data_IF_863230821998
#
_entry.id   IF_863230821998
#
_cell.length_a   1.000
_cell.length_b   1.000
_cell.length_c   1.000
_cell.angle_alpha   90.00
_cell.angle_beta   90.00
_cell.angle_gamma   90.00
#
_symmetry.space_group_name_H-M   'P 1'
#
loop_
_entity.id
_entity.type
_entity.pdbx_description
1 polymer ?
#
# COMPACT_ATOMS: atom_id res chain seq x y z
N UNK A 1 -15.56 16.62 -9.68
CA UNK A 1 -14.95 15.24 -9.67
C UNK A 1 -13.45 15.46 -9.45
N UNK A 2 -13.09 15.06 -8.15
CA UNK A 2 -11.96 15.30 -7.42
C UNK A 2 -11.17 13.89 -7.72
N UNK A 3 -10.67 13.87 -8.69
CA UNK A 3 -9.31 13.22 -8.69
C UNK A 3 -7.99 13.87 -7.89
N UNK A 4 -8.36 13.53 -6.70
CA UNK A 4 -7.19 14.16 -5.76
C UNK A 4 -6.05 13.57 -6.18
N UNK A 5 -5.29 14.18 -6.50
CA UNK A 5 -4.01 13.77 -7.24
C UNK A 5 -3.40 13.57 -6.11
N UNK A 6 -3.22 11.62 -6.12
CA UNK A 6 -2.19 10.83 -4.81
C UNK A 6 -1.11 11.50 -4.21
N UNK A 7 -0.45 11.62 -5.30
CA UNK A 7 1.33 12.70 -5.03
C UNK A 7 0.68 13.73 -4.17
N UNK A 8 -0.44 13.97 -4.20
CA UNK A 8 -0.54 15.91 -3.10
C UNK A 8 -0.89 15.38 -2.03
N UNK A 9 -1.87 14.02 -1.55
CA UNK A 9 -2.32 13.79 -0.39
C UNK A 9 -0.86 12.91 0.34
N UNK A 10 -0.47 12.54 -0.16
CA UNK A 10 0.61 11.49 0.05
C UNK A 10 1.33 12.15 1.30
N UNK A 11 1.79 13.04 1.27
CA UNK A 11 2.57 13.57 2.47
C UNK A 11 1.88 13.66 3.90
N UNK A 12 0.88 14.33 3.92
CA UNK A 12 -0.28 14.06 5.01
C UNK A 12 -1.07 12.95 4.86
N UNK A 13 -0.56 11.71 4.52
CA UNK A 13 -0.89 10.73 4.81
C UNK A 13 -0.28 9.79 5.42
N UNK A 14 1.55 9.89 4.98
CA UNK A 14 2.42 9.07 5.22
C UNK A 14 2.35 8.94 7.09
N UNK A 15 2.43 9.78 7.81
CA UNK A 15 2.34 9.36 9.48
C UNK A 15 1.26 8.20 10.16
N UNK A 16 0.63 8.07 9.21
CA UNK A 16 -0.87 7.35 9.43
C UNK A 16 -0.34 6.14 9.01
N UNK A 17 -0.35 6.07 7.60
CA UNK A 17 0.47 4.85 6.94
C UNK A 17 1.43 3.71 7.80
N UNK A 18 2.52 5.15 8.17
CA UNK A 18 3.49 4.06 8.85
C UNK A 18 3.35 4.11 10.54
N UNK A 19 2.56 5.07 11.21
CA UNK A 19 1.91 4.00 12.20
C UNK A 19 1.22 2.93 12.08
N UNK A 20 0.35 2.89 10.79
CA UNK A 20 -0.17 1.21 10.32
C UNK A 20 1.41 -0.17 10.24
N UNK A 21 2.24 0.37 9.44
CA UNK A 21 3.09 -0.31 9.10
C UNK A 21 3.97 -0.99 10.08
N UNK A 22 3.87 0.06 11.09
CA UNK A 22 4.60 -0.58 12.48
C UNK A 22 3.97 -1.13 13.50
N UNK A 23 2.18 -1.30 13.36
CA UNK A 23 1.93 -1.94 13.91
C UNK A 23 2.09 -3.42 13.46
N UNK A 24 1.74 -3.78 12.34
CA UNK A 24 1.99 -4.97 11.31
C UNK A 24 3.43 -5.70 11.38
N UNK A 25 4.32 -4.69 11.38
CA UNK A 25 5.80 -5.01 11.66
C UNK A 25 6.09 -5.32 12.63
N UNK A 26 6.27 -4.66 13.91
CA UNK A 26 6.71 -4.63 15.24
C UNK A 26 7.81 -4.05 14.86
N UNK A 27 9.04 -3.47 13.52
CA UNK A 27 9.96 -3.51 13.61
C UNK A 27 9.97 -1.81 12.59
N UNK A 28 10.85 -1.45 12.81
CA UNK A 28 10.62 0.27 12.18
C UNK A 28 11.78 0.38 11.04
N UNK A 29 12.66 -0.66 10.74
CA UNK A 29 13.32 -0.66 9.00
C UNK A 29 12.21 -1.68 8.43
N UNK A 30 11.46 -2.21 8.69
CA UNK A 30 9.97 -3.12 7.96
C UNK A 30 9.22 -2.55 7.92
N UNK A 31 9.11 -1.55 8.55
CA UNK A 31 7.88 -0.90 8.45
C UNK A 31 7.68 0.64 7.66
N UNK A 32 9.63 0.80 7.16
CA UNK A 32 9.80 1.89 6.66
C UNK A 32 9.49 1.19 5.37
N UNK A 33 10.16 0.35 4.86
CA UNK A 33 10.21 -0.46 3.43
C UNK A 33 9.17 -0.97 3.32
N UNK A 34 8.05 -1.69 3.87
CA UNK A 34 6.55 -1.41 3.06
C UNK A 34 5.85 -0.23 3.26
N UNK A 35 6.08 1.01 3.81
CA UNK A 35 5.65 2.08 3.46
C UNK A 35 6.04 2.65 2.16
N UNK A 36 7.49 2.34 2.05
CA UNK A 36 8.16 2.92 0.76
C UNK A 36 7.74 1.94 -0.83
N UNK A 37 7.77 0.72 -0.69
CA UNK A 37 6.98 0.14 -1.65
C UNK A 37 5.77 0.08 -1.88
N UNK A 38 5.02 0.18 -0.67
CA UNK A 38 3.27 0.93 -1.30
C UNK A 38 3.56 2.02 -1.83
N UNK A 39 3.82 3.36 -1.31
CA UNK A 39 3.93 3.91 -2.04
C UNK A 39 4.28 4.34 -3.57
N UNK A 40 5.49 3.47 -4.21
CA UNK A 40 5.80 3.43 -4.99
C UNK A 40 5.16 2.68 -6.13
N UNK A 41 4.06 2.13 -5.78
CA UNK A 41 3.15 0.76 -5.92
C UNK A 41 1.89 1.81 -6.30
N UNK A 42 1.19 2.48 -5.13
CA UNK A 42 0.58 3.32 -5.02
C UNK A 42 0.30 4.78 -5.94
N UNK A 43 1.93 5.26 -6.21
CA UNK A 43 1.48 6.06 -7.40
C UNK A 43 2.06 5.22 -8.88
N UNK A 44 2.67 4.51 -8.77
CA UNK A 44 2.89 3.63 -10.30
C UNK A 44 1.20 2.95 -10.84
N UNK A 45 0.02 2.35 -9.86
CA UNK A 45 -0.82 2.17 -10.25
C UNK A 45 -1.93 3.43 -10.07
N UNK A 46 -1.70 4.12 -9.67
CA UNK A 46 -2.57 5.36 -9.34
C UNK A 46 -3.91 5.50 -10.65
N UNK A 47 -3.58 5.02 -12.01
CA UNK A 47 -4.75 5.05 -12.83
C UNK A 47 -5.50 4.20 -12.91
N UNK A 48 -5.33 2.87 -11.77
CA UNK A 48 -5.83 1.40 -12.05
C UNK A 48 -6.77 1.76 -10.99
N UNK A 49 -6.31 2.86 -9.78
CA UNK A 49 -7.61 3.17 -8.81
C UNK A 49 -8.75 3.19 -9.09
N UNK A 50 -9.32 2.81 -8.21
CA UNK A 50 -11.14 2.35 -8.37
C UNK A 50 -11.81 3.65 -7.70
N UNK A 51 -12.40 4.44 -8.55
CA UNK A 51 -13.27 5.79 -9.02
C UNK A 51 -13.80 6.15 -7.46
N UNK A 52 -14.43 4.90 -7.23
CA UNK A 52 -15.41 5.06 -5.88
C UNK A 52 -14.37 4.87 -3.95
N UNK A 53 -13.44 4.61 -4.47
CA UNK A 53 -12.54 4.09 -3.18
C UNK A 53 -11.65 5.15 -2.49
N UNK A 54 -11.69 6.11 -1.35
CA UNK A 54 -10.79 6.62 -1.12
C UNK A 54 -9.28 6.58 -1.04
N UNK A 55 -8.92 7.80 -1.41
CA UNK A 55 -7.20 7.10 -1.53
C UNK A 55 -6.16 6.94 -0.52
N UNK A 56 -7.17 7.42 0.83
CA UNK A 56 -6.53 6.71 1.69
C UNK A 56 -6.96 4.96 2.44
N UNK A 57 -7.90 4.63 1.72
CA UNK A 57 -8.50 3.22 1.99
C UNK A 57 -7.80 2.30 1.14
N UNK A 58 -7.48 3.20 -0.22
CA UNK A 58 -6.82 2.26 -1.18
C UNK A 58 -5.23 1.99 -0.81
N UNK A 59 -4.27 3.27 -0.34
CA UNK A 59 -3.27 3.28 0.24
C UNK A 59 -3.14 1.78 1.16
N UNK A 60 -4.17 2.01 2.17
CA UNK A 60 -3.87 0.74 2.79
C UNK A 60 -4.46 -0.68 2.57
N UNK A 61 -5.03 -0.83 1.69
CA UNK A 61 -5.14 -1.81 0.85
C UNK A 61 -4.01 -2.66 0.40
N UNK A 62 -3.01 -1.73 -0.44
CA UNK A 62 -1.77 -1.86 -0.75
C UNK A 62 -0.50 -2.19 0.07
N UNK A 63 -0.70 -1.45 1.31
CA UNK A 63 0.54 -1.91 2.39
C UNK A 63 -0.34 -3.27 2.94
N UNK A 64 -1.36 -3.70 3.04
CA UNK A 64 -1.78 -4.70 3.73
C UNK A 64 -1.94 -6.07 2.85
N UNK A 65 -1.94 -5.55 1.58
CA UNK A 65 -1.75 -6.68 0.44
C UNK A 65 -0.13 -7.27 0.22
N UNK A 66 1.02 -6.00 0.92
CA UNK A 66 1.93 -6.14 0.24
C UNK A 66 2.53 -6.92 1.69
N UNK A 67 2.00 -6.62 2.61
CA UNK A 67 2.81 -7.17 4.37
C UNK A 67 2.24 -8.58 3.68
N UNK A 68 0.83 -8.78 3.76
CA UNK A 68 0.15 -9.97 3.36
C UNK A 68 1.32 -11.37 2.57
N UNK A 69 1.29 -10.68 1.37
CA UNK A 69 1.65 -11.65 0.36
C UNK A 69 2.84 -11.68 0.61
N UNK A 70 3.94 -10.87 1.33
CA UNK A 70 5.38 -11.34 1.52
C UNK A 70 5.81 -10.35 3.11
N UNK A 71 5.62 -11.03 4.03
CA UNK A 71 5.86 -10.09 5.44
C UNK A 71 7.54 -9.41 5.45
N UNK A 72 8.39 -10.60 5.77
CA UNK A 72 10.23 -10.54 5.99
C UNK A 72 10.78 -11.51 4.62
N UNK A 73 10.40 -11.73 3.76
CA UNK A 73 11.46 -12.91 2.80
C UNK A 73 11.70 -12.28 1.89
N UNK A 74 11.51 -11.20 1.29
CA UNK A 74 11.77 -10.31 -0.04
C UNK A 74 13.04 -9.82 0.23
N UNK A 75 12.72 -8.83 1.44
CA UNK A 75 13.59 -7.73 1.50
C UNK A 75 15.45 -7.61 1.68
N UNK A 76 15.61 -9.38 1.65
CA UNK A 76 16.37 -10.12 1.40
C UNK A 76 17.02 -10.51 -0.11
N UNK A 77 16.22 -10.48 -0.83
CA UNK A 77 16.32 -10.60 -2.62
C UNK A 77 15.52 -9.93 -3.24
N UNK A 78 15.45 -8.84 -2.68
CA UNK A 78 14.86 -7.62 -4.08
C UNK A 78 16.45 -6.27 -4.09
N UNK A 79 17.50 -6.26 -4.16
CA UNK A 79 18.59 -6.44 -4.98
C UNK A 79 18.54 -7.27 -6.55
N UNK A 80 17.77 -8.17 -6.53
CA UNK A 80 17.95 -8.93 -7.48
C UNK A 80 16.15 -9.47 -8.21
N UNK A 81 15.94 -8.31 -9.03
CA UNK A 81 15.26 -8.74 -10.09
C UNK A 81 13.74 -9.05 -9.85
N UNK A 82 13.15 -8.58 -10.32
CA UNK A 82 11.84 -8.97 -11.53
C UNK A 82 10.68 -10.16 -10.58
N UNK A 83 9.52 -9.61 -10.72
CA UNK A 83 8.01 -9.35 -11.59
C UNK A 83 6.68 -9.18 -11.40
N UNK A 84 6.44 -8.50 -12.04
CA UNK A 84 5.26 -7.39 -12.12
C UNK A 84 3.91 -8.75 -12.25
N UNK A 85 2.66 -8.07 -11.48
CA UNK A 85 1.39 -9.20 -11.73
C UNK A 85 0.94 -10.46 -11.20
N UNK A 86 -0.38 -11.13 -11.27
CA UNK A 86 -1.35 -9.83 -10.93
C UNK A 86 -2.38 -9.94 -9.60
N UNK A 87 -3.50 -9.25 -10.10
CA UNK A 87 -4.63 -9.53 -9.40
C UNK A 87 -4.43 -9.56 -7.91
N UNK A 88 -5.07 -9.22 -7.11
CA UNK A 88 -5.51 -9.13 -5.93
C UNK A 88 -6.48 -8.05 -4.99
N UNK A 89 -7.79 -7.56 -6.00
CA UNK A 89 -8.51 -6.84 -5.24
C UNK A 89 -9.67 -7.70 -5.72
N UNK A 90 -10.33 -8.52 -4.91
CA UNK A 90 -11.58 -8.85 -4.79
C UNK A 90 -11.90 -9.25 -2.86
N UNK A 91 -11.12 -8.58 -2.52
CA UNK A 91 -11.55 -8.55 -0.45
C UNK A 91 -11.16 -7.10 -0.03
N UNK A 92 -11.91 -6.09 -0.70
CA UNK A 92 -12.13 -5.02 0.24
C UNK A 92 -13.61 -4.75 0.14
N UNK A 93 -14.11 -5.97 -0.31
CA UNK A 93 -15.90 -5.66 0.19
C UNK A 93 -16.60 -6.30 0.85
N UNK A 94 -15.43 -6.80 2.23
CA UNK A 94 -16.71 -6.81 3.17
C UNK A 94 -16.15 -6.77 4.55
N UNK A 95 -16.58 -4.88 4.69
CA UNK A 95 -16.50 -4.82 5.88
C UNK A 95 -16.45 -2.65 5.80
N UNK A 96 -17.68 -2.39 5.26
CA UNK A 96 -18.49 -1.23 5.34
C UNK A 96 -19.55 -1.28 4.87
N UNK A 97 -20.63 -2.14 5.77
CA UNK A 97 -21.66 -3.02 6.31
C UNK A 97 -22.01 -1.85 7.88
N UNK A 98 -22.04 -1.07 8.21
CA UNK A 98 -23.05 -0.18 8.67
C UNK A 98 -22.91 1.06 8.58
#
# INVERSE_FOLDING_TARGET
MQCTELSLVLPDMLPRLWSFALRLTENEYEAEELVHQACARGLEDTHTRPPDTSPLDWMFSIVYSIWRDDPMGHARRHCAAKKRSPSTQHLFQKTCSE
#
